data_IF_201417476060
#
_entry.id   IF_201417476060
#
_cell.length_a   1.000
_cell.length_b   1.000
_cell.length_c   1.000
_cell.angle_alpha   90.00
_cell.angle_beta   90.00
_cell.angle_gamma   90.00
#
_symmetry.space_group_name_H-M   'P 1'
#
loop_
_entity.id
_entity.type
_entity.pdbx_description
1 polymer ?
#
# COMPACT_ATOMS: atom_id res chain seq x y z
N UNK A 1 2.15 10.54 0.73
CA UNK A 1 2.80 9.91 0.94
C UNK A 1 4.36 10.06 1.05
N UNK A 2 5.10 9.93 1.52
CA UNK A 2 6.86 9.92 1.21
C UNK A 2 7.33 8.94 1.91
N UNK A 3 8.96 8.02 0.71
CA UNK A 3 9.13 7.11 1.50
C UNK A 3 10.40 7.27 2.11
N UNK A 4 10.47 6.28 3.40
CA UNK A 4 11.51 6.47 4.08
C UNK A 4 12.23 5.29 4.34
N UNK A 5 11.66 4.27 3.43
CA UNK A 5 12.55 3.14 3.47
C UNK A 5 13.92 2.99 3.51
N UNK A 6 14.93 1.92 3.39
CA UNK A 6 15.71 2.00 3.30
C UNK A 6 17.11 2.95 3.94
N UNK A 7 16.50 3.21 5.25
CA UNK A 7 17.22 4.33 6.07
C UNK A 7 17.11 5.84 5.61
N UNK A 8 15.76 6.07 4.74
CA UNK A 8 15.73 7.18 4.09
C UNK A 8 16.60 7.22 3.48
N UNK A 9 17.06 6.00 2.62
CA UNK A 9 17.84 6.46 1.74
C UNK A 9 19.54 6.62 2.22
N UNK A 10 19.62 6.83 3.20
CA UNK A 10 21.15 7.25 4.04
C UNK A 10 20.80 8.48 4.80
N UNK A 11 19.39 9.00 4.90
CA UNK A 11 19.56 9.92 5.41
C UNK A 11 19.09 10.22 6.87
N UNK A 12 18.96 8.85 7.61
CA UNK A 12 18.69 8.71 9.04
C UNK A 12 16.55 8.57 8.69
N UNK A 13 16.15 7.08 9.20
CA UNK A 13 14.90 7.17 9.00
C UNK A 13 14.67 7.75 10.09
N UNK A 14 14.34 7.93 11.18
CA UNK A 14 13.33 8.95 12.33
C UNK A 14 13.95 9.85 12.11
N UNK A 15 14.92 10.63 11.89
CA UNK A 15 15.20 12.28 11.80
C UNK A 15 14.42 12.99 10.48
N UNK A 16 14.24 11.78 9.26
CA UNK A 16 13.45 12.27 8.22
C UNK A 16 12.40 12.13 8.74
N UNK A 17 11.46 10.63 9.52
CA UNK A 17 10.37 10.68 9.60
C UNK A 17 9.68 11.85 10.29
N UNK A 18 10.30 12.27 11.90
CA UNK A 18 10.03 13.21 12.29
C UNK A 18 9.68 14.82 11.99
N UNK A 19 11.14 14.71 10.82
CA UNK A 19 10.84 15.93 9.97
C UNK A 19 9.46 16.24 9.41
N UNK A 20 9.16 15.14 8.70
CA UNK A 20 7.95 14.42 8.08
C UNK A 20 5.95 14.63 8.88
N UNK A 21 6.76 14.37 10.14
CA UNK A 21 5.34 14.28 10.90
C UNK A 21 5.15 15.67 11.94
N UNK A 22 6.39 16.73 11.67
CA UNK A 22 6.39 17.82 12.21
C UNK A 22 5.80 18.67 11.44
N UNK A 23 6.05 18.50 9.71
CA UNK A 23 5.18 18.76 8.40
C UNK A 23 4.14 18.60 8.19
N UNK A 24 3.26 17.77 9.03
CA UNK A 24 1.72 16.97 8.59
C UNK A 24 2.18 16.30 7.52
N UNK A 25 2.80 15.69 6.56
CA UNK A 25 2.91 14.44 6.07
C UNK A 25 1.44 13.58 6.61
N UNK A 26 0.92 12.94 5.39
CA UNK A 26 -0.13 11.96 5.28
C UNK A 26 0.41 10.59 6.03
N UNK A 27 1.45 10.23 5.35
CA UNK A 27 1.69 8.69 5.20
C UNK A 27 3.38 8.68 5.35
N UNK A 28 3.72 7.87 5.92
CA UNK A 28 4.74 7.44 5.53
C UNK A 28 5.32 5.66 5.00
N UNK A 29 5.90 5.65 4.07
CA UNK A 29 6.08 3.90 3.81
C UNK A 29 7.22 4.11 3.83
N UNK A 30 7.10 2.20 4.16
CA UNK A 30 8.89 1.58 4.25
C UNK A 30 8.16 0.38 3.66
N UNK A 31 9.78 -0.50 3.29
CA UNK A 31 9.61 -1.55 2.29
C UNK A 31 9.55 -2.82 3.12
N UNK A 32 9.91 -3.23 4.37
CA UNK A 32 10.02 -4.18 5.32
C UNK A 32 9.53 -3.50 6.82
N UNK A 33 8.64 -4.47 7.45
CA UNK A 33 7.70 -4.27 8.88
C UNK A 33 8.78 -4.15 9.88
N UNK A 34 10.09 -4.26 9.85
CA UNK A 34 11.04 -4.28 10.97
C UNK A 34 11.20 -2.78 10.96
N UNK A 35 11.38 -2.09 9.24
CA UNK A 35 11.93 -0.68 8.97
C UNK A 35 10.37 0.28 9.77
N UNK A 36 8.98 -0.16 9.73
CA UNK A 36 8.44 0.17 10.42
C UNK A 36 8.09 0.03 11.79
N UNK A 37 8.52 -0.61 12.76
CA UNK A 37 8.80 -1.55 13.97
C UNK A 37 9.68 -0.01 14.74
N UNK A 38 10.75 0.05 14.00
CA UNK A 38 11.94 0.92 14.56
C UNK A 38 11.38 2.44 14.59
N UNK A 39 10.66 2.63 13.47
CA UNK A 39 9.96 3.73 13.77
C UNK A 39 8.68 4.16 14.62
N UNK A 40 8.33 3.11 14.92
CA UNK A 40 7.31 3.12 15.96
C UNK A 40 7.92 3.09 17.37
N UNK A 41 8.76 2.46 17.50
CA UNK A 41 9.84 2.22 19.14
C UNK A 41 10.14 3.57 18.97
N UNK A 42 10.41 4.56 17.91
CA UNK A 42 11.15 6.12 18.08
C UNK A 42 10.10 7.44 18.25
N UNK A 43 8.76 6.31 18.18
CA UNK A 43 7.77 7.70 18.72
C UNK A 43 6.87 8.36 17.68
N UNK A 44 7.56 7.66 16.40
CA UNK A 44 6.48 8.54 14.73
C UNK A 44 4.86 7.51 15.45
N UNK A 45 4.21 9.01 15.14
CA UNK A 45 2.50 8.29 15.17
C UNK A 45 2.43 8.10 13.83
N UNK A 46 2.60 9.08 12.49
CA UNK A 46 1.73 8.81 11.59
C UNK A 46 2.01 7.51 11.12
N UNK A 47 0.72 7.31 10.06
CA UNK A 47 0.80 5.80 9.39
C UNK A 47 1.37 5.73 8.67
N UNK A 48 1.55 4.36 8.76
CA UNK A 48 2.88 4.08 8.02
C UNK A 48 2.30 2.70 7.06
N UNK A 49 3.14 2.90 5.61
CA UNK A 49 2.67 1.51 4.39
C UNK A 49 3.83 0.39 4.57
N UNK A 50 3.43 -0.98 4.77
CA UNK A 50 4.43 -1.85 4.92
C UNK A 50 4.53 -2.19 3.16
N UNK A 51 5.47 -1.89 2.01
CA UNK A 51 5.08 -2.66 0.63
C UNK A 51 5.09 -3.85 0.44
N UNK A 52 6.43 -4.30 1.27
CA UNK A 52 6.46 -5.63 0.86
C UNK A 52 6.74 -6.64 2.21
N UNK A 53 5.39 -6.75 3.05
CA UNK A 53 4.93 -7.16 3.74
C UNK A 53 5.43 -9.14 3.93
N UNK A 54 6.36 -9.85 4.70
CA UNK A 54 6.48 -10.64 4.99
C UNK A 54 5.61 -11.76 5.67
N UNK A 55 5.38 -13.05 4.94
CA UNK A 55 5.05 -13.82 5.84
C UNK A 55 5.01 -14.35 6.83
N UNK A 56 4.89 -14.77 8.13
CA UNK A 56 4.96 -14.17 9.29
C UNK A 56 5.14 -12.76 10.36
N UNK A 57 5.30 -12.04 9.27
CA UNK A 57 5.42 -10.39 10.14
C UNK A 57 3.94 -9.75 10.31
N UNK A 58 2.77 -10.58 9.73
CA UNK A 58 1.78 -9.82 9.89
C UNK A 58 1.27 -9.78 11.94
N UNK A 59 1.28 -10.00 12.66
CA UNK A 59 1.10 -10.72 13.60
C UNK A 59 2.25 -9.16 14.48
N UNK A 60 2.81 -8.71 14.29
CA UNK A 60 4.04 -7.99 14.50
C UNK A 60 3.12 -6.67 14.46
N UNK A 61 3.00 -6.21 12.64
CA UNK A 61 2.48 -5.03 12.04
C UNK A 61 0.90 -5.17 12.69
N UNK A 62 0.27 -6.16 13.33
CA UNK A 62 -0.92 -5.01 13.83
C UNK A 62 -0.68 -4.87 15.42
N UNK A 63 0.35 -5.41 15.91
CA UNK A 63 0.83 -4.89 17.14
C UNK A 63 1.70 -3.42 17.28
N UNK A 64 2.40 -2.74 16.06
CA UNK A 64 2.99 -2.03 15.81
C UNK A 64 1.66 -1.21 14.68
N UNK A 65 0.98 -1.39 14.89
CA UNK A 65 -0.35 -0.38 13.65
C UNK A 65 0.46 -0.23 12.61
N UNK A 66 0.60 -0.94 11.80
CA UNK A 66 1.59 -0.82 10.59
C UNK A 66 0.24 -1.44 9.48
N UNK A 67 0.26 -0.59 8.21
CA UNK A 67 -0.61 -0.81 7.00
C UNK A 67 0.11 -1.53 5.97
N UNK A 68 -0.64 -2.60 5.65
CA UNK A 68 -0.16 -3.55 4.56
C UNK A 68 -0.31 -2.93 3.43
N UNK A 69 0.53 -3.21 2.39
CA UNK A 69 0.38 -3.71 0.99
C UNK A 69 0.47 -4.89 1.20
N UNK A 70 -0.89 -5.35 -0.46
CA UNK A 70 -1.83 -6.59 -0.61
C UNK A 70 -1.74 -6.26 -1.84
N UNK A 71 -1.06 -7.58 -2.53
CA UNK A 71 -0.59 -7.84 -4.22
C UNK A 71 -0.75 -9.36 -4.84
N UNK A 72 -1.34 -9.76 -3.64
CA UNK A 72 -1.88 -11.00 -3.77
C UNK A 72 -2.57 -11.66 -3.17
N UNK A 73 -3.47 -13.06 -3.71
CA UNK A 73 -4.59 -13.29 -2.35
C UNK A 73 -3.53 -13.96 -1.21
N UNK A 74 -3.42 -14.46 -1.23
CA UNK A 74 -2.52 -15.30 -0.16
C UNK A 74 -2.12 -14.50 1.01
N UNK A 75 -1.61 -13.48 0.68
CA UNK A 75 -1.03 -11.99 1.44
C UNK A 75 -2.48 -11.55 2.12
N UNK A 76 -3.46 -11.36 1.01
CA UNK A 76 -4.70 -10.93 1.45
C UNK A 76 -5.71 -11.75 2.58
N UNK A 77 -5.60 -13.39 2.46
CA UNK A 77 -6.31 -14.56 3.19
C UNK A 77 -5.21 -14.57 4.45
N UNK A 78 -3.94 -14.29 4.00
CA UNK A 78 -3.33 -14.35 5.94
C UNK A 78 -3.43 -13.77 6.62
N UNK A 79 -3.32 -12.24 6.05
CA UNK A 79 -3.64 -11.24 6.91
C UNK A 79 -5.01 -11.14 7.49
N UNK A 80 -6.22 -11.75 6.80
CA UNK A 80 -7.42 -11.49 7.17
C UNK A 80 -7.53 -12.50 8.50
N UNK A 81 -6.65 -13.71 8.46
CA UNK A 81 -6.55 -14.62 9.66
C UNK A 81 -6.21 -14.47 10.90
N UNK A 82 -5.10 -13.25 10.88
CA UNK A 82 -4.16 -12.85 11.67
C UNK A 82 -5.38 -11.74 12.18
N UNK A 83 -5.68 -10.45 11.45
CA UNK A 83 -6.70 -10.02 12.51
C UNK A 83 -7.72 -10.53 12.49
N UNK A 84 -8.35 -11.89 12.32
CA UNK A 84 -9.60 -12.15 13.01
C UNK A 84 -9.23 -13.07 14.50
N UNK A 85 -7.99 -13.59 14.31
CA UNK A 85 -7.39 -13.97 15.71
C UNK A 85 -6.93 -12.98 16.98
N UNK A 86 -6.55 -11.72 16.10
CA UNK A 86 -6.81 -10.68 17.11
C UNK A 86 -7.82 -9.59 17.71
N UNK A 87 -9.21 -10.27 17.04
CA UNK A 87 -10.02 -9.58 16.86
C UNK A 87 -10.38 -8.22 16.36
N UNK A 88 -9.53 -7.81 15.23
CA UNK A 88 -9.51 -6.92 14.19
C UNK A 88 -10.96 -6.60 13.34
N UNK A 89 -11.04 -5.40 13.58
CA UNK A 89 -12.08 -5.04 12.58
C UNK A 89 -11.44 -3.78 11.62
N UNK A 90 -12.11 -3.92 10.19
CA UNK A 90 -11.95 -2.87 9.38
C UNK A 90 -10.85 -2.10 9.12
N UNK A 91 -9.54 -2.81 9.32
CA UNK A 91 -7.92 -2.65 9.73
C UNK A 91 -7.88 -1.84 8.32
N UNK A 92 -7.13 -0.89 7.92
CA UNK A 92 -6.62 -0.55 6.52
C UNK A 92 -5.80 -1.41 6.43
N UNK A 93 -6.30 -1.34 4.53
CA UNK A 93 -5.21 -2.54 4.02
C UNK A 93 -4.71 -1.33 2.23
N UNK A 94 -3.51 -1.39 1.57
CA UNK A 94 -3.32 -0.81 0.58
C UNK A 94 -3.24 -1.60 -0.44
N UNK A 95 -4.11 -1.35 -1.33
CA UNK A 95 -3.96 -2.74 -2.32
C UNK A 95 -3.18 -2.07 -3.93
N UNK A 96 -2.35 -2.93 -3.81
CA UNK A 96 -1.35 -2.58 -5.27
C UNK A 96 -2.05 -3.32 -6.01
N UNK A 97 -2.46 -2.75 -7.52
CA UNK A 97 -2.65 -2.81 -8.75
C UNK A 97 -1.69 -3.24 -9.71
N UNK A 98 -1.18 -3.84 -10.95
CA UNK A 98 0.01 -4.16 -11.85
C UNK A 98 -0.91 -3.36 -13.54
N UNK A 99 -0.07 -2.58 -13.33
CA UNK A 99 -0.89 -1.33 -14.35
C UNK A 99 0.04 -1.33 -15.96
N UNK A 100 1.47 -2.69 -15.70
CA UNK A 100 2.22 -2.80 -16.75
C UNK A 100 3.88 -2.81 -16.34
N UNK A 101 3.90 -2.45 -14.70
CA UNK A 101 5.19 -2.59 -14.28
C UNK A 101 5.33 -4.12 -14.19
N UNK A 102 4.98 -5.23 -14.44
CA UNK A 102 4.45 -6.70 -14.25
C UNK A 102 5.67 -7.02 -13.06
N UNK A 103 5.47 -6.61 -11.86
CA UNK A 103 6.35 -6.39 -10.73
C UNK A 103 5.41 -7.54 -9.69
N UNK A 104 4.23 -6.92 -9.51
CA UNK A 104 3.35 -6.76 -7.71
C UNK A 104 2.28 -5.87 -8.17
N UNK A 105 1.24 -6.76 -8.25
CA UNK A 105 -0.21 -6.50 -7.82
C UNK A 105 -1.01 -7.10 -8.86
N UNK A 106 -2.44 -6.99 -8.36
CA UNK A 106 -3.49 -7.38 -8.56
C UNK A 106 -3.79 -7.20 -10.23
N UNK A 107 -3.88 -7.99 -11.18
CA UNK A 107 -4.36 -7.56 -12.33
C UNK A 107 -5.56 -7.36 -12.96
N UNK A 108 -6.48 -7.12 -13.89
CA UNK A 108 -7.61 -6.75 -14.24
C UNK A 108 -8.74 -8.11 -14.21
N UNK A 109 -7.98 -8.80 -14.11
CA UNK A 109 -8.90 -9.97 -14.28
C UNK A 109 -9.50 -10.59 -12.81
N UNK A 110 -8.55 -10.08 -11.87
CA UNK A 110 -8.13 -10.87 -10.71
C UNK A 110 -9.73 -10.19 -9.54
N UNK A 111 -9.98 -8.62 -10.16
CA UNK A 111 -10.37 -7.71 -9.26
C UNK A 111 -12.04 -8.28 -9.18
N UNK A 112 -12.54 -8.91 -9.76
CA UNK A 112 -13.56 -9.78 -8.92
C UNK A 112 -14.00 -10.80 -8.11
N UNK A 113 -12.71 -11.34 -8.03
CA UNK A 113 -12.37 -12.18 -6.99
C UNK A 113 -11.95 -11.55 -5.79
N UNK A 114 -10.90 -10.27 -5.25
CA UNK A 114 -10.47 -9.53 -4.57
C UNK A 114 -11.82 -8.56 -4.19
N UNK A 115 -12.18 -8.03 -5.15
CA UNK A 115 -13.61 -7.52 -4.13
C UNK A 115 -14.67 -8.60 -3.62
N UNK A 116 -14.76 -9.76 -4.29
CA UNK A 116 -15.45 -10.91 -3.48
C UNK A 116 -14.91 -11.28 -2.06
N UNK A 117 -13.72 -11.25 -1.97
CA UNK A 117 -12.71 -11.49 -0.55
C UNK A 117 -12.79 -10.05 -0.15
N UNK A 118 -13.07 -8.90 -0.46
CA UNK A 118 -13.15 -8.33 0.50
C UNK A 118 -14.34 -7.66 1.15
N UNK A 119 -15.20 -7.96 0.56
CA UNK A 119 -16.82 -7.70 0.93
C UNK A 119 -16.75 -8.90 1.74
N UNK A 120 -16.59 -10.80 2.16
CA UNK A 120 -16.73 -11.76 2.70
C UNK A 120 -16.07 -11.26 3.72
N UNK A 121 -15.70 -10.08 4.25
CA UNK A 121 -15.35 -10.21 5.90
C UNK A 121 -15.46 -8.60 6.40
N UNK A 122 -15.50 -8.45 7.48
CA UNK A 122 -15.18 -7.03 8.68
C UNK A 122 -14.24 -6.40 8.77
N UNK A 123 -12.75 -7.70 8.33
CA UNK A 123 -11.88 -7.51 9.24
C UNK A 123 -10.74 -6.51 8.54
N UNK A 124 -11.06 -6.01 7.13
CA UNK A 124 -10.55 -5.12 6.20
C UNK A 124 -11.14 -4.20 5.84
N UNK A 125 -10.19 -3.18 5.73
CA UNK A 125 -10.78 -1.67 4.86
C UNK A 125 -9.57 -1.65 3.70
N UNK A 126 -9.82 -1.01 2.58
CA UNK A 126 -9.35 -0.40 1.40
C UNK A 126 -9.41 0.67 1.75
N UNK A 127 -8.14 1.37 2.56
CA UNK A 127 -7.31 2.75 2.70
C UNK A 127 -6.88 3.42 1.22
N UNK A 128 -6.46 2.61 0.52
CA UNK A 128 -5.98 3.03 -0.63
C UNK A 128 -5.83 2.36 -1.82
N UNK A 129 -5.65 2.54 -3.24
CA UNK A 129 -5.09 1.74 -4.42
C UNK A 129 -4.24 2.43 -4.93
N UNK A 130 -3.34 1.70 -5.41
CA UNK A 130 -2.25 1.97 -6.28
C UNK A 130 -1.24 1.26 -7.03
N UNK A 131 -0.42 2.24 -7.70
CA UNK A 131 -0.12 1.51 -9.09
C UNK A 131 1.91 2.02 -8.62
N UNK A 132 2.40 1.71 -9.73
CA UNK A 132 3.49 2.81 -10.04
C UNK A 132 4.38 2.78 -11.43
N UNK A 133 4.22 3.86 -11.94
CA UNK A 133 4.94 4.18 -13.26
C UNK A 133 6.01 3.83 -13.60
N UNK A 134 6.37 2.91 -14.28
CA UNK A 134 7.89 2.14 -14.58
C UNK A 134 8.67 3.27 -15.33
N UNK A 135 8.04 4.16 -16.20
CA UNK A 135 9.53 4.67 -17.40
C UNK A 135 8.92 6.28 -17.67
N UNK A 136 8.49 6.93 -16.18
CA UNK A 136 7.97 8.12 -16.14
C UNK A 136 8.61 9.40 -15.91
N UNK A 137 10.23 8.63 -15.87
CA UNK A 137 11.18 9.64 -16.41
C UNK A 137 12.01 9.39 -17.73
N UNK A 138 11.08 9.08 -18.42
CA UNK A 138 11.60 8.81 -20.07
C UNK A 138 10.78 9.03 -20.57
N UNK A 139 10.89 9.86 -21.37
CA UNK A 139 9.85 10.94 -22.08
C UNK A 139 9.67 10.59 -23.50
N UNK A 140 10.81 9.25 -24.33
CA UNK A 140 10.00 8.13 -25.14
C UNK A 140 9.37 7.40 -24.65
N UNK A 141 8.46 7.20 -23.59
CA UNK A 141 7.78 6.19 -22.74
C UNK A 141 6.46 7.09 -22.35
N UNK A 142 6.66 8.32 -22.79
CA UNK A 142 5.10 9.14 -22.54
C UNK A 142 3.49 8.10 -23.04
N UNK A 143 3.81 7.41 -24.20
CA UNK A 143 2.64 6.56 -24.46
C UNK A 143 2.68 5.72 -23.63
N UNK A 144 3.20 4.13 -23.25
CA UNK A 144 3.12 3.92 -22.51
C UNK A 144 3.02 3.99 -20.87
N UNK A 145 3.13 5.24 -20.00
CA UNK A 145 3.19 6.01 -19.28
C UNK A 145 1.24 6.44 -19.29
N UNK A 146 1.04 6.65 -20.34
CA UNK A 146 -0.61 7.34 -20.94
C UNK A 146 -0.96 6.18 -20.61
N UNK A 147 -0.40 4.97 -21.17
CA UNK A 147 -1.74 3.44 -20.60
C UNK A 147 -1.82 3.33 -19.45
N UNK A 148 -0.42 2.94 -18.80
CA UNK A 148 -1.06 2.95 -17.65
C UNK A 148 -1.75 3.50 -16.25
N UNK A 149 -1.58 5.27 -16.46
CA UNK A 149 -2.49 5.94 -15.92
C UNK A 149 -3.97 5.65 -16.13
N UNK A 150 -4.61 5.30 -17.77
CA UNK A 150 -5.59 5.06 -18.10
C UNK A 150 -5.83 3.69 -17.55
N UNK A 151 -5.06 2.94 -17.60
CA UNK A 151 -5.45 1.41 -16.89
C UNK A 151 -5.73 1.41 -15.50
N UNK A 152 -5.14 1.94 -14.58
CA UNK A 152 -5.23 2.71 -13.25
C UNK A 152 -6.36 3.36 -12.77
N UNK A 153 -6.71 4.29 -13.63
CA UNK A 153 -7.86 4.99 -13.97
C UNK A 153 -9.53 4.07 -13.83
N UNK A 154 -9.31 2.88 -15.09
CA UNK A 154 -10.63 2.08 -15.29
C UNK A 154 -9.94 1.00 -13.83
N UNK A 155 -9.11 0.22 -13.51
CA UNK A 155 -9.32 -0.34 -12.28
C UNK A 155 -9.84 0.49 -11.04
N UNK A 156 -9.35 1.10 -10.70
CA UNK A 156 -9.68 1.90 -9.32
C UNK A 156 -11.18 2.72 -9.56
N UNK A 157 -11.63 2.74 -10.71
CA UNK A 157 -13.20 2.87 -10.94
C UNK A 157 -14.10 1.91 -10.87
N UNK A 158 -13.67 0.98 -11.21
CA UNK A 158 -14.40 -0.56 -11.26
C UNK A 158 -14.22 -1.30 -9.92
N UNK A 159 -13.26 -1.22 -8.90
CA UNK A 159 -12.73 -1.06 -7.49
C UNK A 159 -13.96 -0.38 -6.47
N UNK A 160 -13.51 1.57 -7.25
CA UNK A 160 -14.64 1.75 -6.53
C UNK A 160 -15.92 1.51 -6.29
N UNK A 161 -16.74 1.56 -7.20
CA UNK A 161 -18.00 1.29 -7.47
C UNK A 161 -18.65 -0.05 -6.85
N UNK A 162 -17.56 -0.87 -7.12
CA UNK A 162 -18.05 -2.62 -6.63
C UNK A 162 -17.88 -2.20 -4.59
N UNK A 163 -16.98 -1.71 -4.72
CA UNK A 163 -16.73 -1.84 -2.54
C UNK A 163 -17.86 -0.62 -2.50
N UNK A 164 -18.51 0.36 -2.95
CA UNK A 164 -19.69 1.22 -2.74
C UNK A 164 -18.68 2.35 -2.06
N UNK A 165 -17.20 2.97 -2.18
CA UNK A 165 -16.75 3.92 -1.79
C UNK A 165 -15.29 3.84 -2.13
N UNK A 166 -14.87 5.03 -2.01
CA UNK A 166 -13.82 5.82 -2.59
C UNK A 166 -12.46 6.10 -2.16
N UNK A 167 -11.72 4.62 -2.00
CA UNK A 167 -10.23 4.69 -1.49
C UNK A 167 -9.57 5.62 -2.02
N UNK A 168 -8.52 6.30 -1.18
CA UNK A 168 -7.52 6.81 -1.75
C UNK A 168 -6.46 6.45 -3.09
N UNK A 169 -6.52 7.24 -4.03
CA UNK A 169 -5.96 6.88 -5.20
C UNK A 169 -4.54 7.40 -5.25
N UNK A 170 -3.49 6.75 -5.71
CA UNK A 170 -1.89 6.95 -6.09
C UNK A 170 -1.60 6.07 -6.90
N UNK A 171 -0.71 6.76 -7.77
CA UNK A 171 0.35 6.13 -9.13
C UNK A 171 1.49 6.97 -9.00
N UNK A 172 2.38 7.77 -8.75
CA UNK A 172 2.95 8.29 -9.17
C UNK A 172 3.91 8.27 -8.05
N UNK A 173 5.46 7.91 -9.12
CA UNK A 173 6.83 8.02 -8.50
C UNK A 173 7.48 9.26 -8.18
N UNK A 174 8.39 9.73 -8.16
CA UNK A 174 9.73 10.74 -8.02
C UNK A 174 9.55 11.77 -9.36
N UNK A 175 9.62 10.67 -10.62
CA UNK A 175 9.64 11.52 -11.80
C UNK A 175 7.99 12.01 -12.36
N UNK A 176 7.36 11.34 -12.01
CA UNK A 176 5.72 11.57 -12.19
C UNK A 176 4.69 12.85 -11.88
#
# INVERSE_FOLDING_TARGET
>A
MVMVKAFSYGSGAYEVANLLQFNRADYLGVAYTDEGVVLREAGISLPIIVLNPSFGTYELMVEYNLEPEIYNFEGLTDFIEVLKRNGENHYNIHIKLDTGMHRLGFSTEQLSKLVEMIKGTDTVKVKSMFSHLATSDEPDQDEFTLSQLTLFDKMTSQLSNSLGYNPIRHILNTGG
#
